data_IF_201203500551
#
_entry.id   IF_201203500551
#
_cell.length_a   1.000
_cell.length_b   1.000
_cell.length_c   1.000
_cell.angle_alpha   90.00
_cell.angle_beta   90.00
_cell.angle_gamma   90.00
#
_symmetry.space_group_name_H-M   'P 1'
#
loop_
_entity.id
_entity.type
_entity.pdbx_description
1 polymer ?
2 polymer ?
3 water ?
#
# COMPACT_ATOMS: atom_id res chain seq x y z
N UNK A 1 -3.83 -15.25 2.83
CA UNK A 1 -3.77 -14.83 1.44
C UNK A 1 -2.42 -14.21 1.10
N UNK A 2 -1.54 -14.12 2.11
CA UNK A 2 -0.24 -13.51 1.89
C UNK A 2 0.65 -14.34 0.97
N UNK A 3 0.36 -15.63 0.81
CA UNK A 3 1.13 -16.44 -0.14
C UNK A 3 0.86 -16.05 -1.59
N UNK A 4 -0.15 -15.22 -1.86
CA UNK A 4 -0.42 -14.71 -3.19
C UNK A 4 0.20 -13.34 -3.44
N UNK A 5 0.86 -12.76 -2.44
CA UNK A 5 1.44 -11.43 -2.56
C UNK A 5 2.75 -11.47 -3.34
N UNK A 6 2.92 -10.52 -4.25
CA UNK A 6 4.20 -10.41 -4.95
C UNK A 6 5.33 -10.10 -3.96
N UNK A 7 6.58 -10.26 -4.42
CA UNK A 7 7.70 -9.99 -3.53
C UNK A 7 7.64 -8.55 -3.03
N UNK A 8 7.35 -7.61 -3.93
CA UNK A 8 7.30 -6.20 -3.52
C UNK A 8 6.13 -5.94 -2.58
N UNK A 9 4.98 -6.55 -2.84
CA UNK A 9 3.83 -6.38 -1.96
C UNK A 9 4.09 -6.95 -0.57
N UNK A 10 4.72 -8.13 -0.50
CA UNK A 10 5.12 -8.64 0.81
C UNK A 10 6.08 -7.67 1.50
N UNK A 11 7.04 -7.12 0.76
CA UNK A 11 7.95 -6.15 1.33
C UNK A 11 7.23 -4.89 1.81
N UNK A 12 6.19 -4.44 1.10
CA UNK A 12 5.46 -3.25 1.54
C UNK A 12 4.88 -3.48 2.93
N UNK A 13 4.32 -4.66 3.17
CA UNK A 13 3.69 -4.98 4.45
C UNK A 13 4.74 -5.11 5.54
N UNK A 14 5.87 -5.74 5.22
CA UNK A 14 6.96 -5.86 6.18
C UNK A 14 7.48 -4.48 6.55
N UNK A 15 7.64 -3.60 5.55
CA UNK A 15 8.12 -2.26 5.83
C UNK A 15 7.08 -1.44 6.58
N UNK A 16 5.79 -1.71 6.34
CA UNK A 16 4.76 -0.96 7.05
C UNK A 16 4.89 -1.16 8.56
N UNK A 17 5.21 -2.38 8.99
CA UNK A 17 5.41 -2.62 10.41
C UNK A 17 6.56 -1.80 10.95
N UNK A 18 7.64 -1.65 10.17
CA UNK A 18 8.76 -0.87 10.69
C UNK A 18 8.51 0.62 10.60
N UNK A 19 7.67 1.07 9.66
CA UNK A 19 7.30 2.49 9.66
C UNK A 19 6.48 2.84 10.89
N UNK A 20 5.58 1.94 11.31
CA UNK A 20 4.87 2.14 12.57
C UNK A 20 5.83 2.15 13.75
N UNK A 21 6.73 1.17 13.81
CA UNK A 21 7.66 1.09 14.95
C UNK A 21 8.54 2.33 15.03
N UNK A 22 9.00 2.84 13.88
CA UNK A 22 9.85 4.03 13.88
C UNK A 22 9.12 5.28 14.36
N UNK A 23 7.79 5.27 14.32
CA UNK A 23 6.97 6.38 14.80
C UNK A 23 6.38 6.11 16.18
N UNK A 24 6.81 5.05 16.86
CA UNK A 24 6.32 4.70 18.20
C UNK A 24 4.80 4.48 18.21
N UNK A 25 4.31 3.84 17.16
CA UNK A 25 2.89 3.53 17.01
C UNK A 25 2.72 2.03 17.18
N UNK A 26 1.94 1.62 18.19
CA UNK A 26 1.68 0.19 18.38
C UNK A 26 0.49 -0.31 17.59
N UNK A 27 0.39 0.12 16.33
CA UNK A 27 -0.66 -0.30 15.41
C UNK A 27 -0.16 -0.02 14.00
N UNK A 28 -0.53 -0.88 13.06
CA UNK A 28 -0.22 -0.64 11.65
C UNK A 28 -1.51 -0.17 11.00
N UNK A 29 -1.61 1.14 10.75
CA UNK A 29 -2.79 1.73 10.15
C UNK A 29 -2.64 1.91 8.65
N UNK A 30 -3.69 2.47 8.02
CA UNK A 30 -3.60 2.74 6.59
C UNK A 30 -2.41 3.65 6.29
N UNK A 31 -2.10 4.57 7.20
CA UNK A 31 -0.97 5.48 7.01
C UNK A 31 0.35 4.73 6.88
N UNK A 32 0.55 3.68 7.68
CA UNK A 32 1.84 2.98 7.67
C UNK A 32 1.95 2.04 6.48
N UNK A 33 0.83 1.48 6.03
CA UNK A 33 0.85 0.76 4.76
C UNK A 33 1.33 1.68 3.64
N UNK A 34 0.79 2.90 3.58
CA UNK A 34 1.20 3.85 2.55
C UNK A 34 2.66 4.25 2.71
N UNK A 35 3.10 4.51 3.95
CA UNK A 35 4.52 4.80 4.17
C UNK A 35 5.41 3.65 3.71
N UNK A 36 4.99 2.40 3.95
CA UNK A 36 5.75 1.26 3.47
C UNK A 36 5.73 1.11 1.96
N UNK A 37 4.62 1.49 1.32
CA UNK A 37 4.56 1.50 -0.14
C UNK A 37 5.53 2.52 -0.72
N UNK A 38 5.62 3.70 -0.12
CA UNK A 38 6.58 4.69 -0.58
C UNK A 38 8.01 4.24 -0.31
N UNK A 39 8.24 3.63 0.86
CA UNK A 39 9.58 3.15 1.19
C UNK A 39 10.05 2.07 0.22
N UNK A 40 9.16 1.13 -0.14
CA UNK A 40 9.51 0.18 -1.20
C UNK A 40 9.80 0.91 -2.50
N UNK A 41 8.87 1.76 -2.93
CA UNK A 41 9.16 2.83 -3.87
C UNK A 41 9.40 2.46 -5.31
N UNK A 42 9.28 1.18 -5.71
CA UNK A 42 9.75 0.77 -7.03
C UNK A 42 8.77 -0.04 -7.86
N UNK A 43 7.67 -0.52 -7.29
CA UNK A 43 6.76 -1.40 -8.00
C UNK A 43 5.69 -0.67 -8.80
N UNK A 44 4.64 -1.43 -9.17
CA UNK A 44 3.60 -0.92 -10.06
C UNK A 44 2.85 0.23 -9.41
N UNK A 45 2.55 0.13 -8.11
CA UNK A 45 1.83 1.20 -7.44
C UNK A 45 2.66 2.48 -7.36
N UNK A 46 3.94 2.37 -7.00
CA UNK A 46 4.77 3.57 -6.91
C UNK A 46 4.88 4.26 -8.26
N UNK A 47 5.13 3.50 -9.32
CA UNK A 47 5.25 4.08 -10.65
C UNK A 47 3.92 4.66 -11.12
N UNK A 48 2.81 4.07 -10.68
CA UNK A 48 1.50 4.56 -11.09
C UNK A 48 1.24 5.93 -10.50
N UNK A 49 1.54 6.11 -9.21
CA UNK A 49 1.41 7.43 -8.60
C UNK A 49 2.30 8.44 -9.30
N UNK A 50 3.56 8.06 -9.58
CA UNK A 50 4.46 8.98 -10.27
C UNK A 50 3.92 9.35 -11.64
N UNK A 51 3.33 8.40 -12.35
CA UNK A 51 2.88 8.70 -13.71
C UNK A 51 1.62 9.54 -13.71
N UNK A 52 0.86 9.56 -12.61
CA UNK A 52 -0.23 10.51 -12.47
C UNK A 52 0.24 11.91 -12.10
N UNK A 53 1.53 12.12 -11.88
CA UNK A 53 2.04 13.43 -11.56
C UNK A 53 2.12 13.72 -10.09
N UNK A 54 2.03 12.69 -9.26
CA UNK A 54 2.02 12.81 -7.81
C UNK A 54 3.42 12.58 -7.30
N UNK A 55 3.85 13.39 -6.34
CA UNK A 55 5.18 13.27 -5.76
C UNK A 55 5.13 12.31 -4.59
N UNK A 56 5.94 11.25 -4.65
CA UNK A 56 5.96 10.31 -3.54
C UNK A 56 6.51 10.95 -2.28
N UNK A 57 7.47 11.87 -2.42
CA UNK A 57 7.96 12.56 -1.24
C UNK A 57 6.90 13.47 -0.65
N UNK A 58 6.06 14.07 -1.50
CA UNK A 58 4.97 14.89 -1.00
C UNK A 58 3.93 14.08 -0.26
N UNK A 59 3.58 12.90 -0.80
CA UNK A 59 2.65 12.02 -0.10
C UNK A 59 3.20 11.65 1.27
N UNK A 60 4.47 11.28 1.32
CA UNK A 60 5.08 10.81 2.57
C UNK A 60 5.03 11.91 3.62
N UNK A 61 5.39 13.12 3.22
CA UNK A 61 5.42 14.23 4.17
C UNK A 61 4.02 14.59 4.66
N UNK A 62 3.03 14.60 3.77
CA UNK A 62 1.68 14.92 4.21
C UNK A 62 1.15 13.88 5.20
N UNK A 63 1.45 12.60 4.97
CA UNK A 63 1.05 11.58 5.93
C UNK A 63 1.73 11.84 7.27
N UNK A 64 3.04 12.09 7.25
CA UNK A 64 3.78 12.36 8.48
C UNK A 64 3.16 13.50 9.28
N UNK A 65 2.78 14.59 8.61
CA UNK A 65 2.30 15.77 9.33
C UNK A 65 0.97 15.49 10.03
N UNK A 66 0.17 14.59 9.47
CA UNK A 66 -1.13 14.27 10.06
C UNK A 66 -0.97 13.38 11.29
N UNK A 67 -0.12 12.36 11.20
CA UNK A 67 -0.13 11.30 12.20
C UNK A 67 0.82 11.53 13.36
N UNK A 68 1.79 12.43 13.22
CA UNK A 68 2.69 12.71 14.34
C UNK A 68 3.46 11.48 14.78
N UNK A 69 3.80 11.44 16.07
CA UNK A 69 4.64 10.37 16.60
C UNK A 69 4.20 10.01 18.01
N UNK A 70 4.24 8.71 18.32
CA UNK A 70 3.81 8.21 19.61
C UNK A 70 4.87 8.41 20.68
N UNK A 71 4.59 7.86 21.86
CA UNK A 71 5.45 8.07 23.01
C UNK A 71 6.25 6.84 23.43
N UNK A 72 5.76 5.64 23.15
CA UNK A 72 6.33 4.42 23.72
C UNK A 72 6.74 3.43 22.64
N UNK A 73 7.79 2.69 22.93
CA UNK A 73 8.33 1.73 21.98
C UNK A 73 7.39 0.54 21.81
N UNK A 74 6.91 0.25 20.60
CA UNK A 74 6.20 -1.01 20.39
C UNK A 74 7.20 -2.15 20.31
N UNK A 75 7.00 -3.16 21.14
CA UNK A 75 7.76 -4.39 21.03
C UNK A 75 6.98 -5.40 20.19
N UNK A 76 7.71 -6.38 19.66
CA UNK A 76 7.08 -7.54 19.07
C UNK A 76 6.33 -7.26 17.77
N UNK A 77 5.25 -8.01 17.58
CA UNK A 77 4.48 -7.96 16.36
C UNK A 77 3.38 -6.91 16.49
N UNK A 78 3.43 -5.88 15.64
CA UNK A 78 2.48 -4.78 15.69
C UNK A 78 1.20 -5.15 14.93
N UNK A 79 0.02 -4.96 15.51
CA UNK A 79 -1.21 -5.41 14.83
C UNK A 79 -1.73 -4.43 13.79
N UNK A 80 -2.24 -4.97 12.68
CA UNK A 80 -3.04 -4.17 11.76
C UNK A 80 -4.27 -3.59 12.47
N UNK A 81 -4.59 -2.32 12.19
CA UNK A 81 -5.85 -1.73 12.64
C UNK A 81 -7.03 -2.31 11.86
N UNK A 82 -8.26 -2.13 12.36
CA UNK A 82 -9.41 -2.60 11.57
C UNK A 82 -9.49 -1.97 10.19
N UNK A 83 -9.15 -0.69 10.04
CA UNK A 83 -9.18 -0.10 8.71
C UNK A 83 -8.05 -0.62 7.83
N UNK A 84 -6.89 -0.96 8.42
CA UNK A 84 -5.83 -1.62 7.64
C UNK A 84 -6.25 -3.02 7.22
N UNK A 85 -6.99 -3.73 8.08
CA UNK A 85 -7.52 -5.02 7.66
C UNK A 85 -8.45 -4.86 6.48
N UNK A 86 -9.26 -3.80 6.48
CA UNK A 86 -10.17 -3.56 5.36
C UNK A 86 -9.40 -3.27 4.08
N UNK A 87 -8.27 -2.57 4.20
CA UNK A 87 -7.41 -2.32 3.04
C UNK A 87 -6.95 -3.63 2.43
N UNK A 88 -6.46 -4.55 3.26
CA UNK A 88 -6.02 -5.84 2.77
C UNK A 88 -7.17 -6.60 2.12
N UNK A 89 -8.35 -6.55 2.75
CA UNK A 89 -9.53 -7.20 2.19
C UNK A 89 -9.89 -6.60 0.84
N UNK A 90 -9.84 -5.27 0.72
CA UNK A 90 -10.16 -4.64 -0.55
C UNK A 90 -9.05 -4.82 -1.59
N UNK A 91 -7.81 -5.09 -1.17
CA UNK A 91 -6.77 -5.41 -2.14
C UNK A 91 -7.07 -6.72 -2.85
N UNK A 92 -7.53 -7.72 -2.11
CA UNK A 92 -7.96 -8.97 -2.73
C UNK A 92 -9.15 -8.75 -3.63
N UNK A 93 -10.13 -7.95 -3.17
CA UNK A 93 -11.31 -7.69 -3.97
C UNK A 93 -10.95 -7.00 -5.28
N UNK A 94 -10.04 -6.03 -5.23
CA UNK A 94 -9.65 -5.30 -6.43
C UNK A 94 -8.91 -6.21 -7.42
N UNK A 95 -8.04 -7.08 -6.91
CA UNK A 95 -7.36 -8.04 -7.79
C UNK A 95 -8.36 -8.97 -8.46
N UNK A 96 -9.25 -9.59 -7.68
CA UNK A 96 -10.20 -10.51 -8.29
C UNK A 96 -11.06 -9.81 -9.34
N UNK A 97 -11.46 -8.57 -9.06
CA UNK A 97 -12.33 -7.87 -10.00
C UNK A 97 -11.58 -7.37 -11.23
N UNK A 98 -10.24 -7.33 -11.18
CA UNK A 98 -9.42 -7.07 -12.36
C UNK A 98 -9.08 -8.34 -13.14
N UNK A 99 -9.50 -9.50 -12.65
CA UNK A 99 -9.15 -10.76 -13.28
C UNK A 99 -7.79 -11.29 -12.89
N UNK A 100 -7.25 -10.85 -11.75
CA UNK A 100 -5.91 -11.23 -11.31
C UNK A 100 -5.97 -12.27 -10.20
N UNK A 101 -5.06 -13.25 -10.25
CA UNK A 101 -4.97 -14.27 -9.20
C UNK A 101 -3.74 -14.10 -8.32
N UNK A 102 -3.17 -12.90 -8.29
CA UNK A 102 -2.09 -12.51 -7.39
C UNK A 102 -2.49 -11.20 -6.74
N UNK A 103 -1.69 -10.75 -5.77
CA UNK A 103 -1.89 -9.44 -5.14
C UNK A 103 -0.56 -8.69 -5.20
N UNK A 104 -0.52 -7.59 -5.95
CA UNK A 104 0.67 -6.78 -6.08
C UNK A 104 0.55 -5.44 -5.36
N UNK A 105 1.62 -4.65 -5.43
CA UNK A 105 1.56 -3.32 -4.81
C UNK A 105 0.43 -2.50 -5.41
N UNK A 106 0.12 -2.73 -6.69
CA UNK A 106 -0.97 -1.99 -7.31
C UNK A 106 -2.30 -2.28 -6.62
N UNK A 107 -2.50 -3.51 -6.15
CA UNK A 107 -3.75 -3.84 -5.49
C UNK A 107 -3.80 -3.27 -4.08
N UNK A 108 -2.66 -3.23 -3.40
CA UNK A 108 -2.59 -2.53 -2.11
C UNK A 108 -2.94 -1.05 -2.27
N UNK A 109 -2.44 -0.41 -3.33
CA UNK A 109 -2.78 1.00 -3.57
C UNK A 109 -4.28 1.16 -3.79
N UNK A 110 -4.85 0.32 -4.65
CA UNK A 110 -6.28 0.41 -4.91
C UNK A 110 -7.08 0.12 -3.65
N UNK A 111 -6.59 -0.80 -2.81
CA UNK A 111 -7.27 -1.09 -1.55
C UNK A 111 -7.19 0.07 -0.58
N UNK A 112 -6.05 0.76 -0.53
CA UNK A 112 -5.95 1.96 0.30
C UNK A 112 -7.00 2.99 -0.10
N UNK A 113 -7.17 3.20 -1.41
CA UNK A 113 -8.07 4.24 -1.86
C UNK A 113 -9.52 3.78 -1.75
N UNK A 114 -9.80 2.52 -2.08
CA UNK A 114 -11.17 2.03 -1.98
C UNK A 114 -11.63 1.97 -0.53
N UNK A 115 -10.72 1.73 0.43
CA UNK A 115 -11.11 1.81 1.84
C UNK A 115 -11.71 3.18 2.17
N UNK A 116 -11.11 4.25 1.65
CA UNK A 116 -11.73 5.56 1.61
C UNK A 116 -11.66 6.45 2.84
N UNK A 117 -11.75 5.85 4.03
CA UNK A 117 -11.91 6.64 5.25
C UNK A 117 -10.59 6.95 5.95
N UNK A 118 -9.56 6.13 5.74
CA UNK A 118 -8.32 6.27 6.47
C UNK A 118 -7.44 7.42 5.99
N UNK A 119 -6.39 7.67 6.78
CA UNK A 119 -5.45 8.76 6.47
C UNK A 119 -4.84 8.58 5.08
N UNK A 120 -4.58 7.33 4.68
CA UNK A 120 -3.98 7.10 3.37
C UNK A 120 -4.91 7.57 2.25
N UNK A 121 -6.17 7.15 2.30
CA UNK A 121 -7.10 7.55 1.25
C UNK A 121 -7.32 9.06 1.26
N UNK A 122 -7.37 9.66 2.45
CA UNK A 122 -7.57 11.10 2.53
C UNK A 122 -6.45 11.84 1.81
N UNK A 123 -5.20 11.48 2.12
CA UNK A 123 -4.05 12.13 1.49
C UNK A 123 -4.01 11.84 -0.01
N UNK A 124 -4.23 10.59 -0.40
CA UNK A 124 -4.09 10.25 -1.81
C UNK A 124 -5.15 10.95 -2.66
N UNK A 125 -6.41 10.96 -2.21
CA UNK A 125 -7.47 11.59 -2.99
C UNK A 125 -7.25 13.10 -3.10
N UNK A 126 -6.79 13.74 -2.02
CA UNK A 126 -6.47 15.17 -2.06
C UNK A 126 -5.49 15.48 -3.18
N UNK A 127 -4.47 14.63 -3.33
CA UNK A 127 -3.41 14.85 -4.30
C UNK A 127 -3.79 14.40 -5.70
N UNK A 128 -5.01 13.92 -5.89
CA UNK A 128 -5.53 13.60 -7.20
C UNK A 128 -5.61 12.13 -7.53
N UNK A 129 -5.26 11.25 -6.59
CA UNK A 129 -5.30 9.81 -6.84
C UNK A 129 -6.70 9.26 -6.56
N UNK A 130 -7.66 9.80 -7.30
CA UNK A 130 -9.01 9.24 -7.30
C UNK A 130 -8.98 7.81 -7.83
N UNK A 131 -9.88 6.97 -7.29
CA UNK A 131 -9.81 5.52 -7.51
C UNK A 131 -9.87 5.14 -9.00
N UNK A 132 -10.84 5.68 -9.75
CA UNK A 132 -10.97 5.30 -11.16
C UNK A 132 -9.70 5.64 -11.92
N UNK A 133 -9.20 6.86 -11.72
CA UNK A 133 -8.00 7.32 -12.39
C UNK A 133 -6.81 6.42 -12.07
N UNK A 134 -6.66 6.05 -10.80
CA UNK A 134 -5.54 5.19 -10.41
C UNK A 134 -5.67 3.82 -11.07
N UNK A 135 -6.87 3.23 -11.05
CA UNK A 135 -7.02 1.90 -11.64
C UNK A 135 -6.67 1.92 -13.13
N UNK A 136 -7.12 2.94 -13.86
CA UNK A 136 -6.78 3.02 -15.27
C UNK A 136 -5.28 3.18 -15.46
N UNK A 137 -4.62 3.95 -14.59
CA UNK A 137 -3.17 4.08 -14.70
C UNK A 137 -2.48 2.74 -14.44
N UNK A 138 -2.96 2.00 -13.45
CA UNK A 138 -2.38 0.71 -13.11
C UNK A 138 -2.44 -0.22 -14.31
N UNK A 139 -3.59 -0.25 -14.98
CA UNK A 139 -3.76 -1.14 -16.12
C UNK A 139 -2.78 -0.78 -17.23
N UNK A 140 -2.58 0.53 -17.45
CA UNK A 140 -1.62 0.98 -18.45
C UNK A 140 -0.20 0.53 -18.11
N UNK A 141 0.19 0.64 -16.84
CA UNK A 141 1.55 0.26 -16.47
C UNK A 141 1.75 -1.25 -16.51
N UNK A 142 0.74 -2.03 -16.12
CA UNK A 142 0.89 -3.48 -16.22
C UNK A 142 1.13 -3.89 -17.67
N UNK A 143 0.44 -3.23 -18.61
CA UNK A 143 0.68 -3.51 -20.02
C UNK A 143 2.08 -3.08 -20.43
N UNK A 144 2.49 -1.88 -20.01
CA UNK A 144 3.78 -1.36 -20.45
C UNK A 144 4.97 -2.16 -19.93
N UNK A 145 4.88 -2.67 -18.71
CA UNK A 145 6.02 -3.37 -18.13
C UNK A 145 6.05 -4.85 -18.46
N UNK A 146 4.94 -5.41 -18.95
CA UNK A 146 4.91 -6.76 -19.50
C UNK A 146 5.38 -7.82 -18.51
N UNK A 147 5.06 -7.62 -17.23
CA UNK A 147 5.39 -8.59 -16.19
C UNK A 147 6.81 -8.53 -15.68
N UNK A 148 7.56 -7.50 -16.05
CA UNK A 148 8.99 -7.45 -15.79
C UNK A 148 9.37 -6.54 -14.62
N UNK A 149 8.39 -5.95 -13.94
CA UNK A 149 8.67 -5.00 -12.87
C UNK A 149 8.48 -5.59 -11.47
N UNK A 150 7.54 -6.53 -11.31
CA UNK A 150 7.16 -7.03 -9.99
C UNK A 150 6.96 -8.55 -10.07
N UNK A 151 7.94 -9.31 -9.57
CA UNK A 151 7.91 -10.77 -9.62
C UNK A 151 6.84 -11.32 -8.68
N UNK A 152 6.05 -12.28 -9.17
CA UNK A 152 5.01 -12.93 -8.37
C UNK A 152 5.63 -14.05 -7.53
N UNK A 153 4.91 -14.47 -6.50
CA UNK A 153 5.50 -15.32 -5.47
C UNK A 153 6.01 -16.63 -6.07
N UNK A 154 7.33 -16.84 -6.01
CA UNK A 154 8.00 -18.07 -6.51
C UNK A 154 7.66 -18.37 -7.97
N UNK A 155 7.29 -17.33 -8.71
CA UNK A 155 6.77 -17.48 -10.07
C UNK A 155 7.89 -17.66 -11.09
N UNK A 156 7.59 -18.43 -12.13
CA UNK A 156 8.52 -18.62 -13.25
C UNK A 156 8.90 -17.29 -13.90
N UNK B 1 -2.43 -13.93 8.18
CA UNK B 1 -3.68 -13.40 7.65
C UNK B 1 -4.80 -13.63 8.66
N UNK B 2 -5.46 -12.57 9.13
CA UNK B 2 -5.28 -11.21 8.63
C UNK B 2 -5.11 -10.29 9.85
N UNK B 3 -3.94 -10.34 10.46
CA UNK B 3 -3.78 -9.68 11.75
C UNK B 3 -2.38 -9.13 12.01
N UNK B 4 -1.34 -9.84 11.57
CA UNK B 4 0.04 -9.45 11.84
C UNK B 4 0.89 -9.71 10.60
N UNK B 5 2.13 -9.24 10.65
CA UNK B 5 3.15 -9.60 9.65
C UNK B 5 3.81 -10.89 10.12
N UNK B 6 3.58 -12.01 9.43
CA UNK B 6 2.74 -12.15 8.24
C UNK B 6 1.72 -13.27 8.44
N UNK B 7 0.71 -13.03 9.28
CA UNK B 7 -0.33 -14.01 9.56
C UNK B 7 -1.68 -13.45 9.15
#
# INVERSE_FOLDING_TARGET
MFERFTDRARRVVVLAQEEARMLNHNYIGTEHILLGLIHEGEGVAAKSLESLGISLEGVRSQVEEIIGQGQQAPSGHIPFTPRAKKVLELSLREALQLGHNYIGTEHILLGLIREGEGVAAQVLVKLGAELTRVRQQVIQLLSGYQGKLEHHHHHH
WXAXVLI
#
